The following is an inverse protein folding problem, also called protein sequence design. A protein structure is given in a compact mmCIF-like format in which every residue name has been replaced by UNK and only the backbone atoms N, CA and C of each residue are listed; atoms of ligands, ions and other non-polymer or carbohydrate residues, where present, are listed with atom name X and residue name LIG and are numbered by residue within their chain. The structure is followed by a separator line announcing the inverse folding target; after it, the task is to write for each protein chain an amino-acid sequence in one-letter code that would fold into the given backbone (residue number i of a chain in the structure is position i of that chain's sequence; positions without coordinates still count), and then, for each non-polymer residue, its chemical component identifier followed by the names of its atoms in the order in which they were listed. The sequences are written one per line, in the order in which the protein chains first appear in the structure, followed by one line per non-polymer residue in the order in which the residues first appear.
data_IF_257228562903
#
_entry.id   IF_257228562903
#
_cell.length_a   1.000
_cell.length_b   1.000
_cell.length_c   1.000
_cell.angle_alpha   90.00
_cell.angle_beta   90.00
_cell.angle_gamma   90.00
#
_symmetry.space_group_name_H-M   'P 1'
#
loop_
_entity.id
_entity.type
_entity.pdbx_description
1 polymer ?
#
# COMPACT_ATOMS: atom_id res chain seq x y z
N UNK A 1 -7.90 18.51 22.34
CA UNK A 1 -7.23 18.55 21.04
C UNK A 1 -7.31 17.06 20.12
N UNK A 2 -6.77 15.64 20.33
CA UNK A 2 -6.92 14.85 19.43
C UNK A 2 -8.84 14.36 19.05
N UNK A 3 -9.30 15.07 19.65
CA UNK A 3 -10.75 14.78 19.03
C UNK A 3 -11.28 15.29 17.51
N UNK A 4 -10.64 16.75 17.59
CA UNK A 4 -10.57 17.59 16.61
C UNK A 4 -9.87 16.50 15.46
N UNK A 5 -8.28 16.13 15.89
CA UNK A 5 -7.99 15.66 14.49
C UNK A 5 -8.39 14.00 14.19
N UNK A 6 -9.04 13.31 15.34
CA UNK A 6 -9.84 12.23 15.16
C UNK A 6 -10.94 12.36 14.10
N UNK A 7 -11.80 13.42 14.62
CA UNK A 7 -12.82 14.06 13.38
C UNK A 7 -12.54 14.05 12.11
N UNK A 8 -11.63 14.83 12.03
CA UNK A 8 -10.87 14.97 10.75
C UNK A 8 -10.11 13.84 9.80
N UNK A 9 -9.96 13.59 10.82
CA UNK A 9 -9.22 11.88 9.65
C UNK A 9 -10.18 10.55 9.75
N UNK A 10 -11.36 10.70 10.32
CA UNK A 10 -12.86 9.87 10.61
C UNK A 10 -13.27 10.68 9.54
N UNK A 11 -13.75 11.70 9.03
CA UNK A 11 -14.26 12.51 7.42
C UNK A 11 -13.91 12.38 6.33
N UNK A 12 -12.06 12.06 6.50
CA UNK A 12 -11.26 12.32 5.35
C UNK A 12 -11.54 10.93 5.11
N UNK A 13 -11.74 9.85 6.27
CA UNK A 13 -11.24 7.94 6.26
C UNK A 13 -12.72 7.29 5.01
N UNK A 14 -13.87 7.90 5.62
CA UNK A 14 -15.44 7.32 5.77
C UNK A 14 -15.22 7.64 3.80
N UNK A 15 -15.34 8.32 3.23
CA UNK A 15 -15.53 7.96 1.91
C UNK A 15 -14.67 7.06 1.09
N UNK A 16 -13.47 7.18 1.67
CA UNK A 16 -12.42 5.90 1.28
C UNK A 16 -13.08 4.07 2.03
N UNK A 17 -13.91 4.70 3.35
CA UNK A 17 -14.10 3.05 4.05
C UNK A 17 -15.78 2.91 2.93
N UNK A 18 -16.06 3.78 3.09
CA UNK A 18 -17.60 3.42 2.20
C UNK A 18 -17.08 3.00 0.81
N UNK A 19 -16.39 3.13 0.24
CA UNK A 19 -16.05 2.18 -1.09
C UNK A 19 -15.77 1.24 -0.93
N UNK A 20 -14.76 0.80 0.40
CA UNK A 20 -14.54 -0.86 0.65
C UNK A 20 -15.27 -1.44 1.03
N UNK A 21 -16.85 -0.69 1.34
CA UNK A 21 -17.94 -1.79 1.94
C UNK A 21 -18.60 -2.78 0.69
N UNK A 22 -18.30 -2.72 -0.36
CA UNK A 22 -17.96 -3.73 -1.35
C UNK A 22 -16.80 -4.92 -1.59
N UNK A 23 -16.29 -4.47 -0.74
CA UNK A 23 -14.89 -5.44 -0.88
C UNK A 23 -14.33 -6.48 0.09
N UNK A 24 -14.53 -7.81 -0.64
CA UNK A 24 -14.37 -8.82 0.61
C UNK A 24 -13.10 -8.71 1.14
N UNK A 25 -13.27 -8.46 2.84
CA UNK A 25 -11.93 -8.39 3.18
C UNK A 25 -10.89 -9.16 3.26
N UNK A 26 -11.21 -10.63 3.17
CA UNK A 26 -10.03 -11.36 2.52
C UNK A 26 -9.22 -11.07 1.30
N UNK A 27 -9.54 -10.50 -0.08
CA UNK A 27 -9.54 -10.02 -1.03
C UNK A 27 -8.25 -9.19 -0.59
N UNK A 28 -8.33 -8.15 0.12
CA UNK A 28 -7.67 -7.02 0.46
C UNK A 28 -6.65 -7.73 1.00
N UNK A 29 -6.63 -8.67 1.83
CA UNK A 29 -5.52 -9.07 3.02
C UNK A 29 -4.52 -10.19 2.04
N UNK A 30 -4.96 -10.90 0.75
CA UNK A 30 -4.44 -11.49 -0.28
C UNK A 30 -3.97 -10.61 -0.96
N UNK A 31 -4.22 -9.63 -1.97
CA UNK A 31 -3.72 -8.83 -2.55
C UNK A 31 -2.72 -7.94 -1.56
N UNK A 32 -3.26 -7.63 -0.97
CA UNK A 32 -1.72 -6.58 -0.41
C UNK A 32 -0.68 -7.74 -0.12
N UNK A 33 -0.85 -9.43 0.81
CA UNK A 33 0.36 -10.05 0.51
C UNK A 33 1.05 -10.42 -0.56
N UNK A 34 0.27 -10.52 -1.64
CA UNK A 34 0.96 -10.91 -3.00
C UNK A 34 1.70 -9.32 -3.36
N UNK A 35 1.36 -8.14 -3.16
CA UNK A 35 1.54 -7.20 -3.65
C UNK A 35 3.42 -6.95 -2.94
N UNK A 36 2.98 -7.39 -1.98
CA UNK A 36 4.16 -7.32 -0.36
C UNK A 36 5.26 -8.29 -0.97
N UNK A 37 4.77 -9.31 -1.13
CA UNK A 37 6.08 -10.17 -1.84
C UNK A 37 6.29 -10.17 -3.38
N UNK A 38 5.54 -9.29 -4.11
CA UNK A 38 6.03 -8.64 -5.05
C UNK A 38 7.17 -7.34 -5.01
N UNK A 39 6.71 -6.48 -3.80
CA UNK A 39 7.75 -5.37 -3.63
C UNK A 39 9.18 -6.40 -3.42
N UNK A 40 9.00 -7.24 -2.51
CA UNK A 40 10.28 -7.65 -1.70
C UNK A 40 11.00 -8.20 -2.97
N UNK A 41 10.42 -8.79 -3.62
CA UNK A 41 11.08 -9.55 -5.09
C UNK A 41 11.85 -8.48 -5.86
N UNK A 42 11.01 -7.08 -6.28
CA UNK A 42 12.05 -6.37 -6.92
C UNK A 42 13.10 -5.78 -6.23
N UNK A 43 12.58 -5.85 -4.80
CA UNK A 43 14.26 -5.34 -4.14
C UNK A 43 15.23 -6.07 -3.99
N UNK A 44 15.09 -7.39 -3.74
CA UNK A 44 15.83 -8.34 -3.38
C UNK A 44 16.44 -8.62 -4.99
N UNK A 45 15.88 -8.80 -6.12
CA UNK A 45 16.75 -8.24 -7.26
C UNK A 45 17.48 -7.50 -7.98
N UNK A 46 17.42 -6.05 -7.08
CA UNK A 46 17.75 -4.82 -7.13
C UNK A 46 19.17 -5.12 -7.18
N UNK A 47 20.17 -4.91 -8.62
CA UNK A 47 21.29 -4.73 -9.02
C UNK A 47 21.94 -3.37 -8.17
N UNK A 48 23.44 -3.21 -8.81
CA UNK A 48 24.12 -2.06 -8.34
C UNK A 48 24.20 -0.96 -9.81
N UNK A 49 23.36 -1.05 -10.54
CA UNK A 49 22.76 0.07 -12.05
C UNK A 49 21.66 0.85 -11.50
N UNK A 50 21.65 1.00 -12.68
CA UNK A 50 20.51 1.88 -13.38
C UNK A 50 19.14 0.98 -13.07
N UNK A 51 19.07 0.06 -13.46
CA UNK A 51 18.18 -0.77 -13.61
C UNK A 51 17.75 -1.25 -12.39
N UNK A 52 18.67 -1.83 -11.73
CA UNK A 52 18.82 -1.82 -9.90
C UNK A 52 17.59 -0.56 -9.21
N UNK A 53 17.91 0.61 -9.09
CA UNK A 53 17.81 1.69 -9.21
C UNK A 53 16.04 2.07 -9.38
N UNK A 54 15.73 1.67 -10.50
CA UNK A 54 14.26 1.76 -11.11
C UNK A 54 13.33 0.33 -10.30
N UNK A 55 13.97 -0.58 -10.21
CA UNK A 55 13.26 -1.53 -8.88
C UNK A 55 13.01 -1.51 -8.04
N UNK A 56 13.96 -0.58 -7.37
CA UNK A 56 13.81 0.18 -5.65
C UNK A 56 12.63 1.00 -5.93
N UNK A 57 12.40 1.86 -6.65
CA UNK A 57 11.73 2.73 -7.02
C UNK A 57 10.16 2.01 -7.17
N UNK A 58 10.78 1.25 -7.92
CA UNK A 58 8.83 0.59 -8.55
C UNK A 58 8.88 -0.34 -6.92
N UNK A 59 9.15 -1.23 -6.09
CA UNK A 59 8.97 -1.62 -5.31
C UNK A 59 8.64 -0.83 -4.14
N UNK A 60 8.92 0.47 -3.85
CA UNK A 60 8.36 1.51 -3.13
C UNK A 60 7.47 1.96 -3.31
N UNK A 61 7.30 2.13 -4.58
CA UNK A 61 5.51 2.16 -5.31
C UNK A 61 4.49 1.25 -4.68
N UNK A 62 5.08 0.11 -5.16
CA UNK A 62 4.13 -1.32 -4.82
C UNK A 62 3.83 -1.39 -3.71
N UNK A 63 4.71 -0.84 -2.32
CA UNK A 63 4.46 -1.14 -0.86
C UNK A 63 3.18 -0.31 -0.66
N UNK A 64 3.43 0.98 -1.08
CA UNK A 64 2.76 2.06 -0.95
C UNK A 64 1.10 2.02 -1.56
N UNK A 65 1.30 0.89 -2.31
CA UNK A 65 -0.51 1.02 -2.66
C UNK A 65 -0.59 -0.42 -1.80
N UNK A 66 -0.29 -1.25 -1.65
CA UNK A 66 -0.39 -2.63 -0.86
C UNK A 66 -0.79 -2.03 1.21
N UNK A 67 -0.08 -0.53 1.06
CA UNK A 67 -0.56 -0.42 2.63
C UNK A 67 -1.96 0.42 2.24
N UNK A 68 -2.49 0.82 1.56
CA UNK A 68 -3.67 1.95 1.53
C UNK A 68 -4.86 0.71 1.23
#
# INVERSE_FOLDING_TARGET
MFEKMRERWTKAINPLVHRMEGVDPSLLTWTSLILSILAFYLLMTAGNDTNGAILIVGGVVVILVAGV
#
